data_IF_399245628530
#
_entry.id   IF_399245628530
#
_cell.length_a   1.000
_cell.length_b   1.000
_cell.length_c   1.000
_cell.angle_alpha   90.00
_cell.angle_beta   90.00
_cell.angle_gamma   90.00
#
_symmetry.space_group_name_H-M   'P 1'
#
loop_
_entity.id
_entity.type
_entity.pdbx_description
1 polymer ?
#
# COMPACT_ATOMS: atom_id res chain seq x y z
N UNK A 1 12.01 -72.53 46.73
CA UNK A 1 12.13 -71.00 46.55
C UNK A 1 11.95 -70.80 45.22
N UNK A 2 10.71 -70.21 45.01
CA UNK A 2 10.13 -69.48 43.28
C UNK A 2 10.56 -67.93 43.52
N UNK A 3 11.34 -68.01 42.23
CA UNK A 3 11.83 -66.85 42.10
C UNK A 3 11.57 -65.71 40.67
N UNK A 4 10.53 -65.01 41.30
CA UNK A 4 9.36 -64.24 40.39
C UNK A 4 10.53 -62.93 39.57
N UNK A 5 10.40 -63.16 38.44
CA UNK A 5 10.95 -62.18 37.58
C UNK A 5 10.01 -60.91 36.77
N UNK A 6 10.23 -59.67 37.50
CA UNK A 6 9.56 -58.66 37.18
C UNK A 6 9.67 -58.04 36.47
N UNK A 7 9.10 -57.74 35.20
CA UNK A 7 9.14 -57.57 33.46
C UNK A 7 9.25 -55.99 33.97
N UNK A 8 10.01 -54.97 33.63
CA UNK A 8 9.47 -53.82 33.67
C UNK A 8 9.50 -53.09 32.38
N UNK A 9 8.45 -52.76 32.05
CA UNK A 9 8.23 -52.30 29.90
C UNK A 9 8.30 -50.32 30.42
N UNK A 10 9.14 -50.17 30.52
CA UNK A 10 9.80 -48.60 30.24
C UNK A 10 9.23 -47.97 28.73
N UNK A 11 7.57 -47.14 28.86
CA UNK A 11 7.08 -46.46 27.94
C UNK A 11 8.63 -45.29 27.50
N UNK A 12 8.75 -45.74 26.59
CA UNK A 12 9.40 -43.98 25.97
C UNK A 12 8.40 -43.96 25.21
N UNK A 13 8.30 -41.93 25.89
CA UNK A 13 7.57 -41.53 25.33
C UNK A 13 8.14 -40.69 24.28
N UNK A 14 7.99 -40.59 23.05
CA UNK A 14 7.98 -39.69 21.79
C UNK A 14 7.75 -38.64 22.35
N UNK A 15 8.01 -37.57 22.91
CA UNK A 15 7.68 -36.07 22.54
C UNK A 15 8.20 -35.60 21.05
N UNK A 16 6.40 -35.54 20.57
CA UNK A 16 6.81 -35.14 19.01
C UNK A 16 7.32 -33.50 19.22
N UNK A 17 8.16 -33.01 18.99
CA UNK A 17 8.07 -31.39 18.90
C UNK A 17 7.67 -31.49 17.84
N UNK A 18 6.40 -30.45 18.29
CA UNK A 18 5.49 -29.81 17.55
C UNK A 18 6.75 -28.38 16.77
N UNK A 19 6.92 -28.75 15.77
CA UNK A 19 7.61 -27.46 14.94
C UNK A 19 6.55 -26.40 15.35
N UNK A 20 7.29 -25.09 15.33
CA UNK A 20 6.34 -23.81 15.92
C UNK A 20 5.69 -23.81 14.36
N UNK A 21 4.94 -23.64 14.20
CA UNK A 21 4.66 -23.29 13.20
C UNK A 21 4.62 -22.05 12.47
N UNK A 22 4.93 -21.10 11.47
CA UNK A 22 4.99 -19.78 10.94
C UNK A 22 4.71 -19.39 9.37
N UNK A 23 4.61 -18.36 9.47
CA UNK A 23 4.11 -17.97 8.08
C UNK A 23 4.87 -16.74 8.06
N UNK A 24 5.62 -16.86 6.52
CA UNK A 24 6.23 -15.66 5.98
C UNK A 24 5.68 -14.58 5.29
N UNK A 25 5.47 -13.00 5.37
CA UNK A 25 4.77 -12.46 4.87
C UNK A 25 5.82 -11.45 4.44
N UNK A 26 5.66 -11.51 3.36
CA UNK A 26 6.23 -9.95 2.52
C UNK A 26 5.97 -8.47 1.92
N UNK A 27 5.83 -7.49 2.28
CA UNK A 27 5.34 -6.33 2.63
C UNK A 27 6.07 -5.31 2.77
N UNK A 28 6.11 -4.00 2.33
CA UNK A 28 6.25 -2.65 1.77
C UNK A 28 7.14 -2.11 3.08
N UNK A 29 7.56 -2.70 4.19
CA UNK A 29 8.96 -2.08 5.14
C UNK A 29 8.39 -0.79 6.04
N UNK A 30 8.98 0.31 6.51
CA UNK A 30 8.95 0.99 6.67
C UNK A 30 7.62 1.33 7.92
N UNK A 31 6.82 2.42 8.52
CA UNK A 31 5.96 2.76 9.27
C UNK A 31 4.97 1.91 8.53
N UNK A 32 4.42 1.49 7.41
CA UNK A 32 3.36 0.52 6.97
C UNK A 32 3.44 -1.17 7.57
N UNK A 33 4.76 -1.75 7.64
CA UNK A 33 5.60 -2.52 8.08
C UNK A 33 4.85 -2.57 9.63
N UNK A 34 5.30 -1.85 10.30
CA UNK A 34 5.20 -1.10 11.52
C UNK A 34 3.61 -1.69 11.78
N UNK A 35 2.96 -0.81 11.01
CA UNK A 35 1.44 -0.73 11.60
C UNK A 35 0.83 -2.41 11.33
N UNK A 36 1.32 -3.12 10.17
CA UNK A 36 0.69 -4.74 10.12
C UNK A 36 1.49 -5.20 11.24
N UNK A 37 2.32 -5.40 11.49
CA UNK A 37 3.31 -5.83 12.93
C UNK A 37 2.29 -5.56 14.15
N UNK A 38 1.52 -4.54 14.51
CA UNK A 38 0.72 -4.33 15.73
C UNK A 38 -0.67 -5.01 15.47
N UNK A 39 -1.53 -4.73 14.14
CA UNK A 39 -2.51 -4.70 14.05
C UNK A 39 -2.87 -6.22 13.88
N UNK A 40 -2.40 -6.70 13.02
CA UNK A 40 -2.15 -8.68 12.10
C UNK A 40 -1.41 -9.27 13.54
N UNK A 41 0.39 -9.37 13.14
CA UNK A 41 1.05 -10.07 13.42
C UNK A 41 1.37 -10.63 15.17
N UNK A 42 1.23 -9.53 15.48
CA UNK A 42 1.15 -9.74 17.04
C UNK A 42 -0.72 -10.59 17.47
N UNK A 43 -1.21 -9.79 17.52
CA UNK A 43 -2.33 -10.41 18.00
C UNK A 43 -2.84 -11.55 17.12
N UNK A 44 -2.59 -12.08 16.15
CA UNK A 44 -2.32 -13.48 15.14
C UNK A 44 -1.77 -14.59 16.22
N UNK A 45 -0.36 -14.08 16.49
CA UNK A 45 0.69 -14.82 16.92
C UNK A 45 -0.08 -15.42 18.12
N UNK A 46 -0.61 -14.11 19.09
CA UNK A 46 -1.57 -14.49 20.22
C UNK A 46 -2.32 -15.59 20.58
N UNK A 47 -3.24 -15.63 19.26
CA UNK A 47 -4.60 -15.94 19.33
C UNK A 47 -3.72 -17.64 18.52
N UNK A 48 -3.16 -17.73 18.12
CA UNK A 48 -2.71 -19.17 17.07
C UNK A 48 -1.45 -19.81 17.31
N UNK A 49 -0.59 -18.84 18.23
CA UNK A 49 0.32 -19.52 18.06
C UNK A 49 1.38 -19.53 17.07
N UNK A 50 0.93 -19.17 15.64
CA UNK A 50 1.84 -19.12 14.71
C UNK A 50 2.45 -18.15 14.75
N UNK A 51 4.01 -18.15 14.32
CA UNK A 51 4.80 -16.93 14.31
C UNK A 51 4.53 -16.16 12.96
N UNK A 52 4.71 -14.70 12.97
CA UNK A 52 4.72 -14.14 11.66
C UNK A 52 6.43 -13.53 11.30
N UNK A 53 7.00 -13.96 10.42
CA UNK A 53 8.35 -13.45 9.83
C UNK A 53 7.89 -12.53 9.07
N UNK A 54 8.03 -11.35 8.94
CA UNK A 54 7.75 -9.69 8.47
C UNK A 54 9.04 -9.92 7.39
N UNK A 55 9.03 -9.25 6.48
CA UNK A 55 9.86 -9.62 5.17
C UNK A 55 9.51 -8.05 4.20
N UNK A 56 10.87 -7.01 4.54
CA UNK A 56 10.83 -6.03 3.66
C UNK A 56 10.84 -6.06 2.67
N UNK A 57 10.33 -5.39 1.44
CA UNK A 57 11.01 -5.28 -0.30
C UNK A 57 10.41 -3.97 -0.43
N UNK A 58 10.95 -3.38 -1.65
CA UNK A 58 10.55 -2.21 -2.27
C UNK A 58 9.57 -2.01 -3.35
N UNK A 59 9.05 -3.63 -3.83
CA UNK A 59 8.26 -3.82 -4.50
C UNK A 59 8.42 -5.32 -4.53
N UNK A 60 7.29 -5.74 -3.31
CA UNK A 60 7.09 -7.20 -2.90
C UNK A 60 6.12 -8.33 -4.29
N UNK A 61 6.08 -7.73 -5.73
CA UNK A 61 5.73 -8.82 -6.46
C UNK A 61 7.06 -8.67 -7.28
N UNK A 62 8.27 -8.50 -7.17
CA UNK A 62 9.58 -8.71 -7.74
C UNK A 62 9.98 -9.65 -7.46
N UNK A 63 9.79 -10.16 -5.68
CA UNK A 63 10.28 -10.66 -5.35
C UNK A 63 9.52 -12.02 -5.16
N UNK A 64 7.69 -12.04 -5.18
CA UNK A 64 7.02 -13.08 -5.51
C UNK A 64 7.50 -13.96 -7.11
N UNK A 65 7.28 -13.25 -7.99
CA UNK A 65 7.61 -13.80 -9.31
C UNK A 65 8.70 -14.26 -9.02
N UNK A 66 10.19 -13.65 -9.19
CA UNK A 66 11.35 -14.22 -8.93
C UNK A 66 11.22 -15.80 -8.05
N UNK A 67 10.49 -15.88 -6.84
CA UNK A 67 10.35 -17.00 -6.63
C UNK A 67 9.87 -17.89 -7.24
N UNK A 68 8.63 -17.56 -7.77
CA UNK A 68 7.66 -18.42 -8.70
C UNK A 68 8.49 -19.11 -9.86
N UNK A 69 9.22 -18.22 -10.78
CA UNK A 69 10.16 -18.84 -11.70
C UNK A 69 10.94 -19.58 -11.45
N UNK A 70 11.58 -19.26 -10.25
CA UNK A 70 13.04 -20.54 -9.79
C UNK A 70 11.89 -21.63 -9.15
N UNK A 71 10.51 -21.42 -8.96
CA UNK A 71 10.01 -22.95 -8.09
C UNK A 71 11.21 -22.91 -6.98
N UNK A 72 11.21 -22.06 -6.37
CA UNK A 72 11.46 -21.75 -5.08
C UNK A 72 11.08 -20.84 -4.04
N UNK A 73 9.77 -21.32 -3.75
CA UNK A 73 8.75 -19.87 -3.14
C UNK A 73 9.41 -20.38 -1.61
N UNK A 74 10.01 -18.93 -1.24
CA UNK A 74 10.06 -19.37 0.16
C UNK A 74 9.21 -18.20 1.27
N UNK A 75 8.47 -17.71 0.82
CA UNK A 75 7.56 -16.64 1.26
C UNK A 75 5.80 -17.42 1.16
N UNK A 76 5.14 -16.92 1.88
CA UNK A 76 3.58 -17.36 2.52
C UNK A 76 2.67 -16.40 1.87
N UNK A 77 2.66 -15.19 2.19
CA UNK A 77 1.68 -13.87 1.47
C UNK A 77 2.82 -12.88 1.70
N UNK A 78 2.25 -12.73 0.31
CA UNK A 78 2.87 -11.07 -0.39
C UNK A 78 1.44 -10.57 -0.50
N UNK A 79 2.18 -9.00 -0.15
CA UNK A 79 1.08 -7.96 0.24
C UNK A 79 1.85 -6.92 -1.43
N UNK A 80 0.92 -7.01 -2.49
CA UNK A 80 0.60 -5.89 -3.49
C UNK A 80 0.09 -5.26 -3.92
N UNK A 81 0.29 -4.32 -5.07
CA UNK A 81 -0.60 -3.71 -5.34
C UNK A 81 -2.05 -4.23 -6.47
N UNK A 82 -2.98 -3.36 -6.47
CA UNK A 82 -3.95 -4.70 -7.63
C UNK A 82 -3.37 -4.90 -9.11
N UNK A 83 -2.74 -3.89 -9.72
CA UNK A 83 -2.09 -4.08 -11.08
C UNK A 83 -1.26 -5.78 -10.67
N UNK A 84 -0.38 -5.61 -9.73
CA UNK A 84 0.38 -6.98 -9.76
C UNK A 84 -0.31 -8.20 -9.38
N UNK A 85 -1.42 -7.55 -8.62
CA UNK A 85 -2.33 -8.85 -8.08
C UNK A 85 -2.53 -9.96 -9.34
N UNK A 86 -3.47 -8.62 -10.47
CA UNK A 86 -4.36 -8.93 -11.49
C UNK A 86 -3.41 -9.55 -11.90
N UNK A 87 -2.20 -9.60 -12.57
CA UNK A 87 -1.03 -9.87 -13.38
C UNK A 87 -0.49 -11.23 -13.18
N UNK A 88 -0.11 -11.12 -11.45
CA UNK A 88 0.64 -12.59 -11.38
C UNK A 88 -1.01 -13.42 -11.25
N UNK A 89 -2.13 -13.29 -10.93
CA UNK A 89 -3.22 -14.44 -10.98
C UNK A 89 -2.89 -14.49 -12.26
N UNK A 90 -3.31 -13.73 -13.61
CA UNK A 90 -3.24 -14.00 -15.02
C UNK A 90 -2.07 -14.93 -15.59
N UNK A 91 -1.07 -15.01 -15.18
CA UNK A 91 0.60 -15.83 -15.08
C UNK A 91 0.35 -17.36 -14.38
N UNK A 92 -0.97 -17.28 -13.31
CA UNK A 92 -0.92 -18.18 -12.65
C UNK A 92 0.25 -18.72 -11.70
N UNK A 93 0.49 -17.58 -11.37
CA UNK A 93 1.48 -17.44 -9.92
C UNK A 93 0.87 -17.84 -8.66
N UNK A 94 -0.48 -17.52 -8.92
CA UNK A 94 -1.11 -17.11 -7.21
C UNK A 94 -2.03 -18.49 -7.16
N UNK A 95 -2.30 -18.61 -6.07
CA UNK A 95 -3.88 -19.44 -5.87
C UNK A 95 -4.98 -18.55 -6.04
N UNK A 96 -6.25 -19.26 -6.25
CA UNK A 96 -7.37 -18.16 -6.08
C UNK A 96 -7.97 -18.58 -4.90
N UNK A 97 -8.92 -17.28 -4.43
CA UNK A 97 -9.22 -17.73 -3.09
C UNK A 97 -10.92 -17.26 -2.73
N UNK A 98 -11.36 -18.59 -2.43
CA UNK A 98 -12.83 -18.53 -1.69
C UNK A 98 -13.14 -17.12 -0.65
N UNK A 99 -13.66 -15.98 -1.63
CA UNK A 99 -14.34 -15.16 -1.50
C UNK A 99 -15.47 -15.56 0.10
N UNK A 100 -15.87 -16.58 -0.36
CA UNK A 100 -16.91 -17.03 0.75
C UNK A 100 -16.50 -17.75 2.01
N UNK A 101 -15.15 -18.35 2.21
CA UNK A 101 -14.37 -18.57 3.25
C UNK A 101 -13.62 -16.94 3.93
N UNK A 102 -14.18 -16.13 3.46
CA UNK A 102 -13.87 -14.82 4.24
C UNK A 102 -14.56 -14.71 5.42
N UNK A 103 -14.17 -13.96 6.95
CA UNK A 103 -15.33 -13.68 7.62
C UNK A 103 -16.28 -12.88 7.56
N UNK A 104 -17.01 -12.78 8.17
CA UNK A 104 -18.37 -11.75 7.41
C UNK A 104 -18.10 -10.68 8.52
N UNK A 105 -18.61 -9.47 8.07
CA UNK A 105 -18.91 -8.57 9.59
C UNK A 105 -19.43 -8.95 10.37
N UNK A 106 -19.73 -7.84 11.82
CA UNK A 106 -20.33 -8.25 13.03
C UNK A 106 -21.66 -8.30 12.87
N UNK A 107 -22.37 -8.09 11.98
CA UNK A 107 -23.41 -7.54 11.86
C UNK A 107 -24.14 -8.89 10.97
N UNK A 108 -23.47 -9.65 10.27
CA UNK A 108 -23.55 -10.66 9.65
C UNK A 108 -23.53 -10.31 8.23
N UNK A 109 -23.03 -9.12 7.83
CA UNK A 109 -22.94 -9.25 6.33
C UNK A 109 -21.66 -9.75 5.42
N UNK A 110 -21.92 -10.45 4.30
CA UNK A 110 -20.81 -11.16 4.16
C UNK A 110 -20.23 -10.60 3.26
N UNK A 111 -18.74 -11.33 3.67
CA UNK A 111 -17.59 -10.30 3.12
C UNK A 111 -17.67 -9.57 1.83
N UNK A 112 -18.33 -10.49 0.79
CA UNK A 112 -18.14 -10.00 -0.73
C UNK A 112 -19.41 -8.29 -0.66
N UNK A 113 -20.04 -8.42 0.52
CA UNK A 113 -20.83 -7.32 0.36
C UNK A 113 -20.51 -6.23 1.33
N UNK A 114 -19.37 -6.60 1.89
CA UNK A 114 -18.94 -5.76 3.13
C UNK A 114 -17.70 -4.92 1.93
N UNK A 115 -16.50 -5.49 1.99
CA UNK A 115 -15.70 -5.03 1.31
C UNK A 115 -16.28 -3.86 0.05
N UNK A 116 -14.99 -3.00 0.12
CA UNK A 116 -15.69 -2.20 -1.03
C UNK A 116 -15.14 -2.69 -2.52
N UNK A 117 -15.84 -1.96 -3.50
CA UNK A 117 -15.57 -2.29 -4.93
C UNK A 117 -14.03 -2.03 -5.48
N UNK A 118 -13.84 -3.11 -6.03
CA UNK A 118 -12.35 -4.40 -6.43
C UNK A 118 -11.45 -4.19 -5.69
N UNK A 119 -11.66 -4.67 -4.42
CA UNK A 119 -11.25 -5.23 -3.18
C UNK A 119 -11.06 -6.79 -2.87
N UNK A 120 -11.95 -7.24 -3.70
CA UNK A 120 -11.75 -8.85 -3.83
C UNK A 120 -11.86 -9.19 -5.23
N UNK A 121 -10.58 -9.60 -5.27
CA UNK A 121 -10.34 -10.43 -6.52
C UNK A 121 -9.88 -11.93 -6.83
N UNK A 122 -10.05 -12.53 -7.94
CA UNK A 122 -10.12 -14.18 -7.76
C UNK A 122 -8.84 -15.09 -6.87
N UNK A 123 -7.56 -14.13 -7.12
CA UNK A 123 -6.52 -14.35 -6.30
C UNK A 123 -6.20 -13.91 -5.21
N UNK A 124 -6.68 -12.35 -4.99
CA UNK A 124 -6.22 -11.15 -4.19
C UNK A 124 -7.27 -10.95 -2.88
N UNK A 125 -7.21 -10.62 -1.87
CA UNK A 125 -8.04 -9.54 -1.03
C UNK A 125 -7.26 -8.62 -0.30
N UNK A 126 -8.08 -7.48 -0.55
CA UNK A 126 -7.35 -5.97 -0.10
C UNK A 126 -7.52 -5.83 1.66
N UNK A 127 -5.99 -5.17 1.72
CA UNK A 127 -6.00 -4.78 3.34
C UNK A 127 -6.38 -3.60 3.19
N UNK A 128 -6.08 -2.52 2.64
CA UNK A 128 -5.81 -0.86 2.60
C UNK A 128 -6.01 -0.55 1.34
N UNK A 129 -6.77 1.23 1.55
CA UNK A 129 -6.85 1.81 0.56
C UNK A 129 -5.67 3.06 0.64
N UNK A 130 -5.10 3.39 -0.39
CA UNK A 130 -3.76 4.39 0.38
C UNK A 130 -3.78 5.21 -0.80
N UNK A 131 -3.58 6.56 -0.10
CA UNK A 131 -3.31 7.56 -1.51
C UNK A 131 -2.32 7.97 -1.76
N UNK A 132 -1.67 8.49 -2.89
CA UNK A 132 -0.79 9.44 -3.40
C UNK A 132 -1.15 11.00 -3.16
N UNK A 133 -0.46 11.58 -2.37
CA UNK A 133 -0.83 13.00 -2.00
C UNK A 133 0.24 13.77 -1.98
N UNK A 134 0.22 15.61 -2.67
CA UNK A 134 1.28 16.76 -2.72
C UNK A 134 1.43 16.76 -0.82
N UNK A 135 2.43 16.73 -0.67
CA UNK A 135 3.29 17.13 1.08
C UNK A 135 3.88 18.59 0.62
N UNK A 136 3.94 19.47 1.61
CA UNK A 136 4.64 20.19 1.63
C UNK A 136 5.31 20.72 2.63
N UNK A 137 6.67 21.42 3.05
CA UNK A 137 7.15 21.94 4.55
C UNK A 137 6.46 23.03 4.71
N UNK A 138 5.83 23.53 5.80
CA UNK A 138 5.20 25.09 5.85
C UNK A 138 5.98 26.17 5.96
N UNK A 139 7.38 25.56 7.03
CA UNK A 139 8.04 26.31 7.00
C UNK A 139 9.20 27.05 5.98
N UNK A 140 8.62 26.63 4.27
CA UNK A 140 9.12 27.45 3.04
C UNK A 140 8.60 28.47 2.60
N UNK A 141 6.83 28.70 3.40
CA UNK A 141 5.75 29.38 3.15
C UNK A 141 5.25 30.41 3.53
N UNK A 142 5.25 31.30 3.46
CA UNK A 142 4.90 32.33 4.34
C UNK A 142 2.41 31.96 4.97
N UNK A 143 2.70 32.36 5.98
CA UNK A 143 1.21 31.86 6.71
C UNK A 143 0.17 32.47 6.18
N UNK A 144 -0.72 32.22 5.37
CA UNK A 144 -1.84 32.27 4.44
C UNK A 144 -1.78 32.52 2.95
N UNK A 145 -0.43 32.30 2.62
CA UNK A 145 0.43 32.10 0.96
C UNK A 145 0.75 30.70 1.16
N UNK A 146 0.29 29.63 1.60
CA UNK A 146 0.57 28.04 1.35
C UNK A 146 0.11 27.86 -0.08
N UNK A 147 0.75 26.74 -0.01
CA UNK A 147 0.05 25.93 -1.66
C UNK A 147 -1.02 25.10 -1.25
N UNK A 148 -2.16 24.84 -2.33
CA UNK A 148 -3.27 24.29 -1.78
C UNK A 148 -3.75 23.56 -3.05
N UNK A 149 -3.38 23.40 -4.13
CA UNK A 149 -3.67 22.25 -5.20
C UNK A 149 -2.54 21.62 -5.96
N UNK A 150 -2.80 21.50 -7.22
CA UNK A 150 -2.00 20.24 -7.90
C UNK A 150 -1.19 21.54 -8.86
N UNK A 151 -2.10 22.55 -9.24
CA UNK A 151 -1.50 23.23 -9.81
C UNK A 151 -0.36 24.15 -9.51
N UNK A 152 -0.38 24.39 -7.85
CA UNK A 152 0.47 25.06 -6.84
C UNK A 152 2.00 24.21 -6.95
N UNK A 153 1.77 23.25 -6.99
CA UNK A 153 2.83 22.18 -7.21
C UNK A 153 3.56 22.39 -8.41
N UNK A 154 3.14 22.99 -9.82
CA UNK A 154 3.94 23.03 -10.77
C UNK A 154 4.20 24.83 -11.15
N UNK A 155 4.01 25.45 -9.86
CA UNK A 155 4.24 26.59 -9.94
C UNK A 155 5.18 27.62 -9.35
N UNK A 156 6.33 27.04 -9.72
CA UNK A 156 7.87 27.39 -8.90
C UNK A 156 7.47 28.89 -9.20
N UNK A 157 7.05 29.62 -9.58
CA UNK A 157 7.15 31.05 -9.06
C UNK A 157 6.84 31.24 -8.06
N UNK A 158 5.38 31.39 -7.75
CA UNK A 158 4.79 32.12 -6.49
C UNK A 158 5.47 30.85 -5.51
N UNK A 159 5.23 29.47 -5.72
CA UNK A 159 5.68 28.88 -4.60
C UNK A 159 7.16 28.00 -4.86
N UNK A 160 8.66 28.80 -4.68
CA UNK A 160 9.83 28.50 -4.71
C UNK A 160 10.58 27.23 -4.15
N UNK A 161 11.45 26.58 -4.87
CA UNK A 161 11.83 25.71 -4.47
C UNK A 161 11.61 24.22 -5.26
N UNK A 162 12.64 23.15 -4.78
CA UNK A 162 12.50 21.55 -5.86
C UNK A 162 11.34 21.24 -5.44
N UNK A 163 10.81 20.36 -6.45
CA UNK A 163 9.65 19.40 -6.17
C UNK A 163 9.85 17.69 -6.03
N UNK A 164 9.43 16.84 -5.20
CA UNK A 164 9.53 15.63 -5.21
C UNK A 164 9.13 14.64 -5.77
N UNK A 165 9.18 13.76 -7.34
CA UNK A 165 8.47 13.46 -7.98
C UNK A 165 8.70 11.49 -8.16
N UNK A 166 7.65 10.92 -7.87
CA UNK A 166 8.04 9.22 -8.40
C UNK A 166 8.64 8.84 -9.59
N UNK A 167 9.92 7.95 -9.71
CA UNK A 167 10.43 8.04 -11.43
C UNK A 167 9.40 6.82 -11.37
N UNK A 168 8.35 7.17 -11.96
CA UNK A 168 7.00 6.12 -12.32
C UNK A 168 5.98 6.95 -13.01
N UNK A 169 6.11 6.42 -14.47
CA UNK A 169 4.97 7.29 -14.88
C UNK A 169 3.51 7.19 -14.82
N UNK A 170 3.29 6.39 -13.80
CA UNK A 170 1.35 6.08 -13.27
C UNK A 170 1.36 6.93 -12.49
N UNK A 171 2.32 7.36 -11.64
CA UNK A 171 2.25 8.72 -10.58
C UNK A 171 2.75 9.87 -10.33
N UNK A 172 3.11 9.85 -11.83
CA UNK A 172 3.25 11.38 -12.47
C UNK A 172 2.54 12.07 -13.30
N UNK A 173 2.19 11.10 -14.77
CA UNK A 173 2.02 11.95 -15.58
C UNK A 173 -0.11 12.27 -15.01
N UNK A 174 -0.33 11.18 -14.66
CA UNK A 174 -2.04 12.01 -14.38
C UNK A 174 -1.57 13.29 -13.27
N UNK A 175 -0.75 13.33 -12.42
CA UNK A 175 -0.53 15.01 -12.07
C UNK A 175 -0.27 16.01 -12.62
N UNK A 176 0.28 15.75 -13.59
CA UNK A 176 0.49 16.52 -14.68
C UNK A 176 -0.57 17.34 -15.63
N UNK A 177 -1.52 16.11 -15.41
CA UNK A 177 -2.48 16.42 -16.22
C UNK A 177 -3.94 17.18 -15.32
N UNK A 178 -3.62 16.66 -14.02
CA UNK A 178 -4.76 17.65 -12.89
C UNK A 178 -4.19 18.98 -12.90
N UNK A 179 -2.89 18.99 -12.65
CA UNK A 179 -2.13 20.46 -12.85
C UNK A 179 -2.62 21.46 -13.80
N UNK A 180 -2.75 20.32 -15.30
CA UNK A 180 -3.08 21.39 -16.37
C UNK A 180 -4.29 21.62 -16.64
N UNK A 181 -5.75 21.04 -15.40
CA UNK A 181 -6.96 21.57 -15.44
C UNK A 181 -7.80 20.14 -15.98
N UNK A 182 -6.91 19.25 -16.51
CA UNK A 182 -8.31 17.81 -16.58
C UNK A 182 -8.62 17.24 -15.53
N UNK A 183 -10.24 17.10 -15.38
CA UNK A 183 -10.70 16.31 -14.55
C UNK A 183 -10.03 14.93 -14.10
N UNK A 184 -10.60 14.81 -12.82
CA UNK A 184 -9.83 13.08 -12.49
C UNK A 184 -10.86 12.10 -13.06
N UNK A 185 -11.90 12.44 -13.60
CA UNK A 185 -12.66 11.51 -14.39
C UNK A 185 -12.54 11.36 -15.78
N UNK A 186 -11.71 11.76 -16.02
CA UNK A 186 -10.68 12.42 -17.64
C UNK A 186 -9.39 11.57 -17.79
N UNK A 187 -9.16 11.45 -16.60
CA UNK A 187 -7.28 11.20 -16.70
C UNK A 187 -7.07 10.14 -17.58
N UNK A 188 -8.15 8.89 -17.41
CA UNK A 188 -7.37 7.92 -18.26
C UNK A 188 -8.07 7.96 -19.97
N UNK A 189 -9.00 9.05 -19.94
CA UNK A 189 -9.72 8.93 -21.60
C UNK A 189 -8.49 9.67 -22.29
N UNK A 190 -7.75 11.12 -21.64
CA UNK A 190 -6.38 11.13 -22.10
C UNK A 190 -5.51 11.34 -22.09
N UNK A 191 -5.01 10.36 -21.05
CA UNK A 191 -4.20 9.31 -21.35
C UNK A 191 -3.75 8.51 -22.20
N UNK A 192 -4.78 7.80 -22.69
CA UNK A 192 -5.19 7.21 -23.67
C UNK A 192 -5.19 7.83 -24.88
N UNK A 193 -4.58 9.09 -25.19
CA UNK A 193 -4.20 9.53 -26.29
C UNK A 193 -2.83 9.86 -26.54
N UNK A 194 -2.46 9.74 -27.89
CA UNK A 194 -0.93 10.44 -27.89
C UNK A 194 -1.15 12.07 -27.88
N UNK A 195 -2.14 12.85 -27.65
CA UNK A 195 -2.34 14.49 -27.49
C UNK A 195 -1.87 14.30 -26.10
N UNK A 196 -2.74 13.53 -24.96
CA UNK A 196 -2.82 13.82 -23.50
C UNK A 196 -1.57 13.43 -23.22
N UNK A 197 -0.88 12.50 -23.47
CA UNK A 197 0.33 12.04 -22.97
C UNK A 197 1.26 13.16 -23.84
N UNK A 198 1.82 14.14 -24.58
CA UNK A 198 2.56 14.93 -24.68
C UNK A 198 1.99 16.43 -24.29
N UNK A 199 0.91 16.17 -23.78
CA UNK A 199 0.18 17.37 -22.85
C UNK A 199 0.76 17.19 -21.09
N UNK A 200 0.89 16.17 -21.05
CA UNK A 200 1.33 15.72 -19.68
C UNK A 200 2.80 15.78 -19.81
N UNK A 201 3.68 15.29 -20.50
CA UNK A 201 5.26 16.05 -20.68
C UNK A 201 5.47 17.23 -21.02
N UNK A 202 4.43 17.68 -21.83
CA UNK A 202 4.57 19.63 -21.55
C UNK A 202 4.20 20.21 -20.02
N UNK A 203 3.35 19.68 -19.00
CA UNK A 203 3.44 20.19 -17.76
C UNK A 203 4.47 20.11 -17.19
N UNK A 204 5.07 18.39 -17.25
CA UNK A 204 6.09 17.98 -16.49
C UNK A 204 7.73 19.09 -16.98
N UNK A 205 7.69 19.61 -18.62
CA UNK A 205 8.71 20.28 -19.04
C UNK A 205 8.72 21.30 -17.96
N UNK A 206 7.49 22.18 -17.46
CA UNK A 206 7.94 23.29 -16.45
C UNK A 206 8.64 23.58 -15.47
N UNK A 207 8.98 22.13 -14.66
CA UNK A 207 9.50 22.06 -13.56
C UNK A 207 10.59 20.81 -13.58
N UNK A 208 10.91 20.39 -14.81
CA UNK A 208 11.92 19.07 -14.99
C UNK A 208 12.89 19.19 -14.45
N UNK A 209 13.74 20.89 -14.73
CA UNK A 209 15.04 21.14 -13.57
C UNK A 209 15.12 21.25 -12.12
N UNK A 210 13.87 21.01 -11.78
CA UNK A 210 14.01 21.38 -10.40
C UNK A 210 13.30 19.84 -9.49
N UNK A 211 12.85 19.03 -10.16
CA UNK A 211 12.90 17.47 -9.79
C UNK A 211 13.66 16.99 -8.99
N UNK A 212 13.65 16.16 -8.35
CA UNK A 212 14.61 15.46 -7.24
C UNK A 212 13.51 14.33 -7.29
N UNK A 213 14.00 13.07 -8.50
CA UNK A 213 13.28 11.96 -8.65
C UNK A 213 13.62 11.07 -7.43
N UNK A 214 12.40 10.30 -6.44
CA UNK A 214 13.10 9.16 -5.82
C UNK A 214 12.10 7.78 -6.29
N UNK A 215 12.68 6.81 -5.85
CA UNK A 215 11.94 5.41 -6.27
C UNK A 215 11.47 4.44 -5.26
N UNK A 216 11.95 4.76 -3.77
CA UNK A 216 11.63 4.17 -2.77
C UNK A 216 10.62 4.94 -1.66
N UNK A 217 9.24 4.53 -1.37
CA UNK A 217 8.28 5.11 -1.04
C UNK A 217 8.71 6.02 0.45
N UNK A 218 9.27 5.44 1.42
CA UNK A 218 10.50 5.95 2.15
C UNK A 218 11.50 7.37 1.92
N UNK A 219 11.78 7.53 0.87
CA UNK A 219 12.38 8.87 0.34
C UNK A 219 11.85 10.24 0.27
N UNK A 220 10.55 10.81 0.04
CA UNK A 220 9.93 11.40 -0.13
C UNK A 220 9.72 11.97 1.01
N UNK A 221 9.24 11.39 2.11
CA UNK A 221 9.51 11.61 3.67
C UNK A 221 11.25 12.76 4.01
N UNK A 222 12.09 12.15 3.27
CA UNK A 222 13.23 12.38 4.24
C UNK A 222 13.88 13.40 3.21
N UNK A 223 13.47 13.60 2.02
CA UNK A 223 13.61 15.03 1.09
C UNK A 223 13.05 16.03 1.86
N UNK A 224 12.13 16.04 2.05
CA UNK A 224 11.28 17.27 3.07
C UNK A 224 12.18 17.04 4.02
N UNK A 225 12.12 16.55 4.94
CA UNK A 225 12.73 16.33 5.97
C UNK A 225 14.42 17.11 6.22
N UNK A 226 14.92 16.86 5.06
CA UNK A 226 16.55 17.60 5.01
C UNK A 226 16.36 18.99 4.39
N UNK A 227 15.08 19.41 4.13
CA UNK A 227 15.00 20.46 2.73
C UNK A 227 14.99 20.48 1.54
N UNK A 228 15.52 19.37 0.98
CA UNK A 228 15.97 19.15 -0.28
C UNK A 228 15.48 19.66 -1.79
N UNK A 229 13.87 19.47 -1.06
CA UNK A 229 12.58 19.79 -1.79
C UNK A 229 11.52 20.43 -0.49
N UNK A 230 10.94 21.23 -1.54
CA UNK A 230 9.80 21.95 -0.47
C UNK A 230 8.43 21.73 -0.87
N UNK A 231 8.21 21.10 -1.80
CA UNK A 231 6.90 19.94 -1.91
C UNK A 231 7.52 18.63 -2.78
N UNK A 232 6.73 17.69 -2.03
CA UNK A 232 6.82 16.30 -2.73
C UNK A 232 5.24 15.79 -2.80
N UNK A 233 5.43 14.71 -3.69
CA UNK A 233 4.29 13.35 -3.85
C UNK A 233 4.97 12.90 -2.74
N UNK A 234 3.80 11.92 -2.04
CA UNK A 234 4.35 11.17 -0.52
C UNK A 234 3.17 10.38 -0.64
N UNK A 235 3.11 9.10 -0.15
CA UNK A 235 2.13 8.15 0.56
C UNK A 235 1.65 8.86 1.83
N UNK A 236 0.67 9.03 1.50
CA UNK A 236 -0.30 9.58 2.53
C UNK A 236 -0.09 9.16 4.02
N UNK A 237 -0.16 7.88 4.57
CA UNK A 237 0.15 7.28 5.31
C UNK A 237 1.61 7.60 6.49
N UNK A 238 2.74 7.44 5.09
CA UNK A 238 4.18 7.65 5.56
C UNK A 238 4.29 9.43 6.16
N UNK A 239 3.65 10.00 5.04
CA UNK A 239 3.41 11.51 5.96
C UNK A 239 3.03 11.52 6.98
N UNK A 240 2.04 11.44 7.19
CA UNK A 240 0.88 11.50 8.10
C UNK A 240 1.77 10.91 9.83
N UNK A 241 2.62 9.69 9.28
CA UNK A 241 3.66 9.42 10.50
C UNK A 241 4.58 10.43 10.86
N UNK A 242 5.10 10.96 9.94
CA UNK A 242 6.15 12.47 9.64
C UNK A 242 5.57 13.49 10.54
N UNK A 243 4.38 13.73 10.24
CA UNK A 243 3.60 15.01 10.93
C UNK A 243 2.98 14.79 12.22
N UNK A 244 2.49 13.65 12.82
CA UNK A 244 1.98 13.34 14.07
C UNK A 244 2.83 12.81 14.90
N UNK A 245 3.66 11.50 14.51
CA UNK A 245 4.46 11.11 15.49
C UNK A 245 5.75 11.83 15.70
N UNK A 246 6.77 12.39 14.19
CA UNK A 246 7.60 13.11 14.91
C UNK A 246 7.47 14.79 14.90
N UNK A 247 6.38 15.26 14.90
CA UNK A 247 6.33 16.69 14.74
C UNK A 247 6.83 17.58 13.96
N UNK A 248 6.86 16.75 12.21
CA UNK A 248 7.51 17.47 11.18
C UNK A 248 6.49 18.28 10.86
N UNK A 249 6.69 19.87 10.66
CA UNK A 249 6.21 20.99 9.80
C UNK A 249 5.80 20.29 8.26
N UNK A 250 5.07 19.31 8.31
CA UNK A 250 4.50 19.46 7.07
C UNK A 250 2.94 19.36 6.96
N UNK A 251 2.01 19.35 5.46
CA UNK A 251 1.03 19.49 5.25
C UNK A 251 0.33 19.03 3.92
N UNK A 252 -0.70 18.56 3.82
CA UNK A 252 -1.07 17.77 2.75
C UNK A 252 -2.05 18.36 2.19
N UNK A 253 -1.97 17.99 0.60
CA UNK A 253 -2.84 18.84 -0.05
C UNK A 253 -3.42 17.68 -1.01
N UNK A 254 -5.15 17.49 -0.29
CA UNK A 254 -5.48 16.00 -1.18
C UNK A 254 -6.07 16.61 -2.63
N UNK A 255 -5.74 17.44 -3.30
CA UNK A 255 -5.71 18.39 -4.82
C UNK A 255 -5.29 16.86 -5.68
N UNK A 256 -5.73 16.42 -6.34
CA UNK A 256 -5.15 15.20 -7.39
C UNK A 256 -4.76 13.84 -6.35
N UNK A 257 -5.56 13.98 -5.30
CA UNK A 257 -4.39 12.80 -5.03
C UNK A 257 -5.08 11.31 -5.96
N UNK A 258 -4.01 10.31 -6.25
CA UNK A 258 -3.99 9.16 -6.56
C UNK A 258 -4.59 7.96 -5.91
N UNK A 259 -5.49 7.31 -5.72
CA UNK A 259 -5.64 5.95 -5.10
C UNK A 259 -5.45 4.74 -5.61
N UNK A 260 -4.80 4.05 -4.80
CA UNK A 260 -5.26 2.39 -5.28
C UNK A 260 -5.07 1.54 -3.94
N UNK A 261 -5.40 0.42 -3.66
CA UNK A 261 -5.25 -0.59 -2.72
C UNK A 261 -3.74 -1.37 -2.74
N UNK A 262 -3.46 -2.19 -1.67
CA UNK A 262 -2.93 -3.10 -1.41
C UNK A 262 -3.73 -4.18 -1.29
N UNK A 263 -3.07 -5.15 -1.72
CA UNK A 263 -3.74 -7.11 -1.69
C UNK A 263 -2.57 -7.62 -1.40
N UNK A 264 -3.17 -8.39 -0.14
CA UNK A 264 -2.92 -9.64 0.00
C UNK A 264 -3.11 -10.67 -1.10
N UNK A 265 -2.40 -11.56 -1.73
CA UNK A 265 -1.91 -12.81 -2.60
C UNK A 265 -1.16 -14.04 -1.68
N UNK A 266 -1.39 -15.11 -1.93
CA UNK A 266 -0.46 -16.00 -1.63
C UNK A 266 -0.42 -17.19 -3.12
N UNK A 267 1.02 -17.12 -2.75
CA UNK A 267 1.78 -18.08 -4.57
C UNK A 267 1.38 -19.34 -4.04
N UNK A 268 0.89 -19.88 -5.38
CA UNK A 268 0.49 -21.45 -5.42
C UNK A 268 1.00 -22.49 -4.84
N UNK A 269 2.40 -22.15 -4.38
CA UNK A 269 3.58 -23.31 -3.89
C UNK A 269 4.09 -22.37 -2.71
N UNK A 270 3.42 -21.62 -1.88
CA UNK A 270 3.37 -21.50 -0.28
C UNK A 270 3.80 -22.77 0.30
N UNK A 271 4.94 -22.15 1.22
CA UNK A 271 6.01 -23.90 1.80
C UNK A 271 4.89 -23.60 3.13
N UNK A 272 3.96 -22.90 3.80
CA UNK A 272 3.27 -23.37 4.71
C UNK A 272 1.65 -22.55 4.69
N UNK A 273 0.66 -23.05 3.00
CA UNK A 273 -0.05 -22.80 2.98
C UNK A 273 -1.44 -22.43 3.69
N UNK A 274 -1.50 -23.50 4.70
CA UNK A 274 -2.91 -23.55 5.81
C UNK A 274 -2.54 -21.97 7.04
N UNK A 275 -1.36 -22.37 7.05
CA UNK A 275 -0.76 -20.96 8.12
C UNK A 275 -1.22 -19.51 7.03
N UNK A 276 -0.61 -19.30 5.41
CA UNK A 276 -0.92 -18.59 4.64
C UNK A 276 -2.39 -18.24 4.53
N UNK A 277 -3.51 -18.95 4.47
CA UNK A 277 -4.99 -19.04 4.61
C UNK A 277 -5.40 -18.56 5.62
N UNK A 278 -4.53 -19.11 7.25
CA UNK A 278 -5.58 -18.58 8.44
C UNK A 278 -5.00 -17.49 8.39
N UNK A 279 -4.20 -16.96 8.24
CA UNK A 279 -3.26 -15.36 8.50
C UNK A 279 -4.06 -14.27 7.35
N UNK A 280 -4.58 -14.53 6.15
CA UNK A 280 -4.91 -13.78 5.26
C UNK A 280 -6.46 -13.49 5.77
N UNK A 281 -7.08 -14.59 6.34
CA UNK A 281 -8.56 -14.64 6.62
C UNK A 281 -8.88 -13.65 8.36
N UNK A 282 -7.67 -14.28 9.14
CA UNK A 282 -7.70 -13.51 10.24
C UNK A 282 -6.79 -11.83 9.99
N UNK A 283 -6.17 -11.27 8.99
CA UNK A 283 -5.60 -10.24 8.88
C UNK A 283 -6.80 -9.16 8.15
N UNK A 284 -7.59 -9.54 7.07
CA UNK A 284 -8.65 -9.49 6.63
C UNK A 284 -9.90 -9.29 7.06
N UNK A 285 -10.28 -9.47 8.33
CA UNK A 285 -11.30 -9.33 9.25
C UNK A 285 -11.75 -7.66 9.89
N UNK A 286 -13.04 -7.53 9.89
CA UNK A 286 -13.42 -6.41 10.27
C UNK A 286 -12.27 -5.20 11.16
N UNK A 287 -12.23 -5.93 12.16
CA UNK A 287 -11.33 -5.84 13.68
C UNK A 287 -10.49 -5.49 12.95
N UNK A 288 -9.25 -6.60 12.52
CA UNK A 288 -8.22 -5.98 11.99
C UNK A 288 -7.91 -5.14 11.20
N UNK A 289 -8.39 -4.72 9.95
CA UNK A 289 -8.57 -4.07 8.83
C UNK A 289 -8.50 -2.12 9.60
N UNK A 290 -9.72 -2.80 10.51
CA UNK A 290 -9.87 -1.44 11.78
C UNK A 290 -8.71 -0.82 12.39
N UNK A 291 -8.04 -2.11 12.83
CA UNK A 291 -6.64 -1.81 13.99
C UNK A 291 -5.61 -1.43 13.36
N UNK A 292 -5.56 -1.39 11.99
CA UNK A 292 -4.31 -1.18 11.03
C UNK A 292 -4.42 0.73 10.89
N UNK A 293 -5.59 0.90 11.12
CA UNK A 293 -5.90 2.40 11.28
C UNK A 293 -5.28 3.22 12.68
N UNK A 294 -5.41 2.61 13.38
CA UNK A 294 -4.60 2.77 14.72
C UNK A 294 -3.05 3.50 14.70
N UNK A 295 -2.83 2.90 13.47
CA UNK A 295 -1.05 2.88 13.59
C UNK A 295 -0.75 3.62 12.39
N UNK A 296 -1.22 3.74 11.21
CA UNK A 296 -1.14 4.52 9.94
C UNK A 296 -2.51 4.83 9.14
N UNK A 297 -2.30 6.05 8.40
CA UNK A 297 -3.47 6.33 8.13
C UNK A 297 -4.14 6.22 6.61
N UNK A 298 -3.90 4.75 6.36
CA UNK A 298 -4.37 4.56 5.41
C UNK A 298 -5.86 3.71 5.35
N UNK A 299 -7.02 3.85 4.13
CA UNK A 299 -8.31 3.03 4.29
C UNK A 299 -8.42 2.06 4.71
N UNK A 300 -9.31 1.10 5.63
CA UNK A 300 -9.63 0.09 5.78
C UNK A 300 -10.61 -0.17 4.47
N UNK A 301 -10.10 -1.68 3.69
CA UNK A 301 -10.69 -2.11 2.63
C UNK A 301 -11.99 -2.29 3.26
N UNK A 302 -12.68 -3.11 4.14
CA UNK A 302 -13.69 -2.67 4.42
C UNK A 302 -14.99 -1.61 5.26
N UNK A 303 -16.13 -1.68 4.51
CA UNK A 303 -17.10 -1.01 5.11
C UNK A 303 -17.55 -1.06 6.51
N UNK A 304 -17.29 -2.03 6.80
CA UNK A 304 -17.45 -2.78 8.55
C UNK A 304 -16.61 -2.13 9.09
N UNK A 305 -15.10 -2.09 9.10
CA UNK A 305 -14.10 -1.51 9.67
C UNK A 305 -13.88 -0.18 9.28
N UNK A 306 -14.57 0.86 8.29
CA UNK A 306 -14.44 2.36 8.45
C UNK A 306 -15.21 2.67 9.35
N UNK A 307 -15.76 2.37 9.83
CA UNK A 307 -17.15 2.44 11.03
C UNK A 307 -16.04 2.43 12.48
N UNK A 308 -15.41 1.50 12.59
CA UNK A 308 -14.56 1.46 13.80
C UNK A 308 -13.11 2.18 13.38
N UNK A 309 -12.71 3.15 12.45
CA UNK A 309 -11.26 3.80 12.40
C UNK A 309 -12.07 4.53 13.54
N UNK A 310 -11.40 4.94 14.67
CA UNK A 310 -11.06 6.15 15.61
C UNK A 310 -10.00 6.85 15.93
N UNK A 311 -9.22 7.05 17.21
CA UNK A 311 -8.28 7.77 17.33
C UNK A 311 -6.96 6.39 17.21
N UNK A 312 -5.66 7.68 16.65
CA UNK A 312 -4.29 7.04 16.48
C UNK A 312 -4.32 6.39 17.78
N UNK A 313 -2.74 5.77 17.98
CA UNK A 313 -2.15 4.89 18.96
C UNK A 313 -2.01 6.17 20.25
N UNK A 314 -1.92 7.54 19.33
CA UNK A 314 -1.61 8.37 21.01
C UNK A 314 -2.94 8.90 21.92
N UNK A 315 -3.94 8.52 21.36
CA UNK A 315 -4.96 8.10 21.97
C UNK A 315 -5.88 9.72 22.22
N UNK A 316 -5.38 11.15 21.09
CA UNK A 316 -6.19 11.83 20.97
C UNK A 316 -6.33 12.23 19.44
N UNK A 317 -5.34 11.74 18.50
CA UNK A 317 -5.72 12.64 16.89
C UNK A 317 -6.73 11.62 16.52
N UNK A 318 -7.62 12.72 15.63
CA UNK A 318 -8.73 11.80 15.11
C UNK A 318 -8.11 11.18 13.89
N UNK A 319 -8.32 9.80 13.47
CA UNK A 319 -7.79 9.06 12.25
C UNK A 319 -8.77 9.64 10.94
N UNK A 320 -10.04 10.03 10.78
CA UNK A 320 -11.15 9.71 9.77
C UNK A 320 -10.50 11.38 8.75
N UNK A 321 -10.19 12.62 9.28
CA UNK A 321 -9.25 13.44 8.41
C UNK A 321 -8.35 13.38 7.68
N UNK A 322 -7.60 11.90 8.50
CA UNK A 322 -6.55 11.73 7.80
C UNK A 322 -5.96 10.88 6.28
N UNK A 323 -7.57 9.98 6.44
CA UNK A 323 -7.97 8.96 5.56
C UNK A 323 -8.03 9.44 4.01
N UNK A 324 -7.25 8.69 3.32
CA UNK A 324 -7.46 8.82 1.77
C UNK A 324 -8.60 9.02 0.99
N UNK A 325 -9.70 8.26 1.78
CA UNK A 325 -10.91 7.99 1.79
C UNK A 325 -12.31 9.13 2.70
N UNK A 326 -11.42 10.55 3.01
CA UNK A 326 -12.35 11.30 3.83
C UNK A 326 -12.99 11.92 2.91
N UNK A 327 -14.23 12.96 2.84
CA UNK A 327 -15.01 13.64 1.65
C UNK A 327 -14.03 14.62 1.29
N UNK A 328 -12.80 15.28 1.78
CA UNK A 328 -11.95 16.45 1.53
C UNK A 328 -10.75 15.74 0.26
N UNK A 329 -10.36 14.28 0.80
CA UNK A 329 -9.54 13.72 0.03
C UNK A 329 -10.28 12.95 -1.33
N UNK A 330 -11.38 12.57 -1.33
CA UNK A 330 -12.12 12.22 -2.39
C UNK A 330 -12.93 13.33 -3.61
N UNK A 331 -12.87 14.72 -3.20
CA UNK A 331 -13.24 15.70 -4.25
C UNK A 331 -12.60 15.47 -5.43
N UNK A 332 -11.32 15.49 -5.43
CA UNK A 332 -10.72 15.57 -7.11
C UNK A 332 -9.73 13.95 -6.98
N UNK A 333 -10.17 12.92 -6.03
CA UNK A 333 -9.08 11.65 -6.36
C UNK A 333 -9.35 11.35 -7.72
N UNK A 334 -8.43 10.60 -8.05
CA UNK A 334 -7.89 9.60 -9.03
C UNK A 334 -7.72 8.24 -8.95
N UNK A 335 -9.09 7.52 -9.03
CA UNK A 335 -8.70 6.31 -8.80
C UNK A 335 -7.49 5.24 -10.19
N UNK A 336 -7.25 4.42 -9.30
CA UNK A 336 -6.45 3.60 -10.15
C UNK A 336 -7.11 2.91 -11.07
N UNK A 337 -6.50 2.61 -12.17
CA UNK A 337 -7.37 2.08 -13.53
C UNK A 337 -6.25 0.77 -13.52
N UNK A 338 -6.41 0.04 -12.84
CA UNK A 338 -5.71 -1.48 -13.49
C UNK A 338 -5.86 -1.52 -15.13
N UNK A 339 -7.06 -1.74 -15.60
CA UNK A 339 -6.93 -2.08 -16.92
C UNK A 339 -6.42 -1.14 -17.96
N UNK A 340 -6.52 -0.01 -17.56
CA UNK A 340 -5.85 1.07 -18.68
C UNK A 340 -4.33 0.54 -18.47
N UNK A 341 -3.55 0.71 -17.28
CA UNK A 341 -1.98 0.27 -16.97
C UNK A 341 -1.66 -1.13 -17.39
N UNK A 342 -2.70 -2.12 -17.38
CA UNK A 342 -2.39 -3.25 -18.42
C UNK A 342 -2.10 -3.47 -19.47
N UNK A 343 -3.08 -2.12 -20.36
CA UNK A 343 -2.68 -1.82 -21.64
C UNK A 343 -1.42 -1.28 -22.11
N UNK A 344 -1.34 0.05 -21.17
CA UNK A 344 -0.33 1.26 -21.90
C UNK A 344 0.88 1.80 -20.52
N UNK A 345 1.23 0.33 -19.64
CA UNK A 345 2.17 0.53 -18.89
C UNK A 345 3.66 0.50 -19.72
N UNK A 346 3.64 -0.54 -20.70
CA UNK A 346 4.76 -1.04 -21.16
C UNK A 346 5.39 0.22 -22.00
N UNK A 347 4.08 0.84 -22.96
CA UNK A 347 4.63 1.93 -24.10
C UNK A 347 5.13 3.43 -22.94
N UNK A 348 4.02 3.45 -22.16
CA UNK A 348 4.20 4.57 -21.10
C UNK A 348 5.31 4.85 -20.57
N UNK A 349 5.82 3.73 -19.82
CA UNK A 349 7.17 3.75 -19.03
C UNK A 349 8.39 3.63 -20.32
N UNK A 350 8.13 3.26 -21.43
CA UNK A 350 9.64 3.48 -22.77
C UNK A 350 9.77 5.58 -22.89
N UNK A 351 8.41 6.13 -22.96
CA UNK A 351 8.21 7.43 -23.19
C UNK A 351 8.66 8.17 -22.24
N UNK A 352 8.13 7.71 -21.00
CA UNK A 352 8.89 8.55 -20.13
C UNK A 352 10.10 8.18 -19.47
N UNK A 353 10.34 7.08 -19.74
CA UNK A 353 12.18 7.40 -19.45
C UNK A 353 13.03 7.85 -20.62
N UNK A 354 12.21 7.29 -22.16
CA UNK A 354 13.07 8.32 -23.08
C UNK A 354 12.63 9.68 -22.51
N UNK A 355 11.82 9.93 -22.21
CA UNK A 355 11.59 11.93 -21.82
C UNK A 355 12.42 12.57 -20.59
N UNK A 356 12.65 11.45 -19.79
CA UNK A 356 13.73 11.82 -18.68
C UNK A 356 15.31 11.89 -19.18
N UNK A 357 15.26 11.12 -19.92
CA UNK A 357 16.41 10.98 -20.50
C UNK A 357 17.01 12.39 -21.56
N UNK A 358 16.10 12.91 -21.95
CA UNK A 358 15.92 14.64 -23.17
C UNK A 358 16.53 15.27 -22.25
N UNK A 359 17.14 15.88 -22.39
CA UNK A 359 18.35 17.29 -22.47
C UNK A 359 16.90 18.33 -22.01
#
# INVERSE_FOLDING_TARGET
>A
MKTTLILSTALTGMAFVASAQEVNVVSWGGAYEMSQVEAYNKPFTAETGIRVNMIAADNPATPLKAQVEAGNVTADVFDVEVSDAIRLCDEGALIEIDHAALPAAPDGTAAVDDFVEGALLDCAVANIVWGTVISFDTTKFDEGAQPQSAADFFNTADFPGKRGLPRNPKRTLYLALIADGVPAAEIYDVLGTDEGVERAFAKLDTIKSDVVWWEAGAQPVQLLADGEVSMTTVYNGRIFDAMVAENKPFEVIWDGQYMDMDMFVIPKDAPNMEAALQYLKFATDTQRLADQAKYIAYGPARRSSAELVGLYQDGVTEMAPHMPTSPEALENAVMDNPEFWADHDTELTERFNAWLASS
#
